data_IF_737325205297
#
_entry.id   IF_737325205297
#
_cell.length_a   1.000
_cell.length_b   1.000
_cell.length_c   1.000
_cell.angle_alpha   90.00
_cell.angle_beta   90.00
_cell.angle_gamma   90.00
#
_symmetry.space_group_name_H-M   'P 1'
#
loop_
_entity.id
_entity.type
_entity.pdbx_description
1 polymer ?
#
# COMPACT_ATOMS: atom_id res chain seq x y z
N UNK A 1 -20.24 14.96 25.41
CA UNK A 1 -20.29 13.78 25.54
C UNK A 1 -20.94 12.86 25.29
N UNK A 2 -20.27 12.17 24.21
CA UNK A 2 -20.74 10.80 23.33
C UNK A 2 -19.63 9.98 23.48
N UNK A 3 -19.48 9.27 24.24
CA UNK A 3 -18.44 8.34 24.15
C UNK A 3 -19.42 7.12 23.40
N UNK A 4 -18.59 6.51 22.43
CA UNK A 4 -18.73 5.92 21.10
C UNK A 4 -18.40 4.43 21.97
N UNK A 5 -19.43 3.65 22.37
CA UNK A 5 -18.37 2.02 22.86
C UNK A 5 -17.99 1.47 21.87
N UNK A 6 -16.96 1.36 21.39
CA UNK A 6 -16.67 -0.38 20.82
C UNK A 6 -16.93 -1.49 21.12
N UNK A 7 -17.76 -2.01 20.86
CA UNK A 7 -18.59 -3.19 21.54
C UNK A 7 -17.48 -4.01 21.74
N UNK A 8 -17.09 -4.90 21.99
CA UNK A 8 -16.65 -6.17 22.48
C UNK A 8 -17.08 -7.08 21.16
N UNK A 9 -16.47 -7.16 20.10
CA UNK A 9 -17.38 -7.95 19.20
C UNK A 9 -17.71 -9.56 19.32
N UNK A 10 -18.88 -9.90 20.03
CA UNK A 10 -19.17 -11.09 20.13
C UNK A 10 -18.80 -11.68 18.74
N UNK A 11 -18.21 -12.81 18.80
CA UNK A 11 -18.13 -13.89 17.46
C UNK A 11 -19.07 -14.79 17.43
N UNK A 12 -19.78 -14.49 16.10
CA UNK A 12 -20.87 -15.35 15.66
C UNK A 12 -20.31 -15.99 14.77
N UNK A 13 -19.76 -17.23 15.09
CA UNK A 13 -19.19 -18.18 13.96
C UNK A 13 -20.51 -18.87 13.45
N UNK A 14 -21.70 -17.94 12.78
CA UNK A 14 -22.24 -18.20 12.00
C UNK A 14 -22.28 -17.10 10.86
N UNK A 15 -21.49 -16.60 10.85
CA UNK A 15 -21.47 -15.54 9.88
C UNK A 15 -20.60 -16.41 8.34
N UNK A 16 -21.43 -15.89 7.06
CA UNK A 16 -20.72 -16.45 6.34
C UNK A 16 -19.40 -15.64 5.45
N UNK A 17 -18.40 -16.48 5.02
CA UNK A 17 -17.70 -15.56 4.22
C UNK A 17 -17.72 -14.97 3.30
N UNK A 18 -17.58 -13.37 3.02
CA UNK A 18 -18.16 -12.26 1.96
C UNK A 18 -16.81 -12.12 1.23
N UNK A 19 -17.67 -12.70 -0.10
CA UNK A 19 -16.61 -12.55 -1.46
C UNK A 19 -16.50 -10.59 -1.55
N UNK A 20 -15.74 -10.29 -2.61
CA UNK A 20 -15.29 -9.04 -2.96
C UNK A 20 -14.50 -8.65 -3.47
N UNK A 21 -15.02 -8.28 -4.79
CA UNK A 21 -13.66 -7.80 -6.17
C UNK A 21 -13.51 -6.77 -6.48
N UNK A 22 -12.88 -6.15 -7.08
CA UNK A 22 -12.60 -4.18 -7.25
C UNK A 22 -11.15 -4.37 -8.49
N UNK A 23 -12.16 -4.30 -9.81
CA UNK A 23 -11.04 -3.65 -10.54
C UNK A 23 -9.84 -2.55 -10.42
N UNK A 24 -9.25 -2.37 -10.83
CA UNK A 24 -7.81 -0.77 -10.52
C UNK A 24 -7.71 -0.77 -12.36
N UNK A 25 -8.17 0.56 -12.32
CA UNK A 25 -7.77 0.90 -13.74
C UNK A 25 -7.12 2.41 -13.28
N UNK A 26 -7.05 2.54 -12.25
CA UNK A 26 -5.67 3.34 -12.28
C UNK A 26 -5.76 4.16 -10.41
N UNK A 27 -4.83 4.99 -9.86
CA UNK A 27 -3.97 5.30 -8.69
C UNK A 27 -6.02 5.30 -7.78
N UNK A 28 -6.93 6.04 -7.95
CA UNK A 28 -7.79 6.39 -7.52
C UNK A 28 -8.57 5.53 -6.82
N UNK A 29 -8.64 4.38 -7.32
CA UNK A 29 -9.22 3.02 -7.51
C UNK A 29 -8.64 2.50 -6.45
N UNK A 30 -7.30 2.35 -5.93
CA UNK A 30 -6.08 1.79 -5.33
C UNK A 30 -6.12 2.65 -4.26
N UNK A 31 -6.68 3.64 -4.20
CA UNK A 31 -6.38 4.28 -2.72
C UNK A 31 -7.96 3.28 -1.82
N UNK A 32 -9.00 3.73 -2.57
CA UNK A 32 -10.32 3.02 -1.76
C UNK A 32 -10.16 1.80 -1.92
N UNK A 33 -9.44 1.17 -2.75
CA UNK A 33 -9.75 -0.86 -2.39
C UNK A 33 -8.90 -1.25 -0.83
N UNK A 34 -8.23 -0.13 -0.19
CA UNK A 34 -7.27 -0.95 1.08
C UNK A 34 -8.34 -0.42 2.14
N UNK A 35 -9.53 -0.70 2.58
CA UNK A 35 -10.51 -0.89 3.77
C UNK A 35 -9.68 0.01 5.17
N UNK A 36 -9.81 1.42 5.54
CA UNK A 36 -9.36 1.94 6.64
C UNK A 36 -8.02 2.44 6.39
N UNK A 37 -7.36 1.91 5.17
CA UNK A 37 -6.36 2.55 5.19
C UNK A 37 -6.32 4.12 5.05
N UNK A 38 -5.11 4.83 5.09
CA UNK A 38 -5.36 6.11 4.38
C UNK A 38 -3.56 6.16 3.69
N UNK A 39 -4.14 5.75 2.45
CA UNK A 39 -3.15 6.02 2.04
C UNK A 39 -2.71 6.82 0.38
N UNK A 40 -1.91 7.85 0.62
CA UNK A 40 -1.50 8.79 -0.62
C UNK A 40 -0.56 7.76 -1.52
N UNK A 41 -1.53 7.74 -3.00
CA UNK A 41 -0.89 6.73 -4.26
C UNK A 41 -0.18 7.64 -5.20
N UNK A 42 0.82 8.13 -5.58
CA UNK A 42 1.45 8.91 -6.25
C UNK A 42 1.58 7.98 -7.91
N UNK A 43 1.84 8.03 -8.98
CA UNK A 43 2.15 7.30 -10.01
C UNK A 43 3.58 8.17 -10.61
N UNK A 44 4.70 6.90 -10.33
CA UNK A 44 5.86 7.39 -10.88
C UNK A 44 6.38 7.50 -12.58
N UNK A 45 5.67 6.73 -13.30
CA UNK A 45 5.59 6.40 -14.49
C UNK A 45 4.33 6.91 -15.37
N UNK A 46 4.25 7.14 -16.94
CA UNK A 46 2.97 7.13 -17.85
C UNK A 46 2.19 5.95 -17.87
N UNK A 47 2.93 4.86 -17.52
CA UNK A 47 2.31 3.77 -17.32
C UNK A 47 0.91 3.65 -16.59
N UNK A 48 -0.01 2.98 -16.68
CA UNK A 48 -1.19 3.54 -16.03
C UNK A 48 -1.50 1.86 -14.94
N UNK A 49 -1.57 2.40 -13.67
CA UNK A 49 -1.62 1.72 -12.61
C UNK A 49 -3.18 0.52 -13.04
N UNK A 50 -2.72 -0.97 -13.39
CA UNK A 50 -4.00 -1.84 -13.58
C UNK A 50 -4.08 -3.19 -12.51
N UNK A 51 -4.71 -3.47 -12.45
CA UNK A 51 -4.81 -4.86 -11.47
C UNK A 51 -5.82 -5.31 -11.06
N UNK A 52 -6.07 -5.82 -9.85
CA UNK A 52 -7.35 -6.34 -9.25
C UNK A 52 -7.23 -6.68 -8.05
N UNK A 53 -8.23 -6.81 -7.26
CA UNK A 53 -8.18 -6.50 -5.79
C UNK A 53 -9.01 -7.82 -5.32
N UNK A 54 -9.13 -8.84 -4.67
CA UNK A 54 -10.06 -9.40 -3.82
C UNK A 54 -10.13 -10.00 -2.48
N UNK A 55 -11.33 -9.69 -1.72
CA UNK A 55 -11.10 -9.58 -0.64
C UNK A 55 -12.37 -10.78 -0.29
N UNK A 56 -11.77 -11.79 0.80
CA UNK A 56 -12.23 -12.72 1.87
C UNK A 56 -12.76 -12.22 3.27
N UNK A 57 -13.74 -11.65 2.97
CA UNK A 57 -13.83 -10.98 5.08
C UNK A 57 -14.99 -12.41 5.67
N UNK A 58 -14.41 -12.43 7.25
CA UNK A 58 -15.28 -13.33 8.09
C UNK A 58 -14.71 -12.49 9.39
N UNK A 59 -15.52 -12.13 9.80
CA UNK A 59 -16.35 -11.09 11.18
C UNK A 59 -15.35 -10.24 10.99
N UNK A 60 -14.12 -9.94 11.33
CA UNK A 60 -12.84 -8.58 11.82
C UNK A 60 -11.98 -9.10 10.91
N UNK A 61 -11.65 -10.56 10.51
CA UNK A 61 -10.87 -10.66 10.01
C UNK A 61 -11.01 -10.72 8.33
N UNK A 62 -9.87 -10.03 7.37
CA UNK A 62 -9.95 -9.76 6.16
C UNK A 62 -8.19 -10.47 5.21
N UNK A 63 -8.71 -11.28 4.59
CA UNK A 63 -7.96 -11.88 3.33
C UNK A 63 -7.83 -11.30 2.08
N UNK A 64 -7.09 -10.31 1.83
CA UNK A 64 -6.91 -9.58 0.35
C UNK A 64 -5.62 -10.33 -0.57
N UNK A 65 -6.43 -10.73 -1.45
CA UNK A 65 -5.21 -10.73 -2.48
C UNK A 65 -5.23 -9.84 -3.85
N UNK A 66 -4.06 -9.49 -3.81
CA UNK A 66 -3.79 -7.76 -5.05
C UNK A 66 -2.80 -8.54 -6.26
N UNK A 67 -3.13 -7.99 -7.18
CA UNK A 67 -2.68 -8.25 -8.36
C UNK A 67 -2.41 -7.09 -8.85
N UNK A 68 -1.55 -6.18 -8.90
CA UNK A 68 -0.68 -4.60 -9.62
C UNK A 68 0.14 -4.70 -10.03
N UNK A 69 -0.57 -3.85 -11.31
CA UNK A 69 0.67 -3.81 -12.33
C UNK A 69 1.09 -1.97 -12.56
N UNK A 70 2.58 -1.39 -11.98
CA UNK A 70 2.57 0.54 -12.46
C UNK A 70 3.82 1.11 -11.75
N UNK A 71 4.01 2.13 -11.86
CA UNK A 71 5.38 2.72 -11.43
C UNK A 71 4.57 3.28 -10.18
N UNK A 72 4.48 3.11 -8.93
CA UNK A 72 4.12 3.62 -8.04
C UNK A 72 4.68 3.98 -6.63
N UNK A 73 4.38 5.41 -6.28
CA UNK A 73 4.87 5.42 -4.56
C UNK A 73 3.73 5.27 -3.91
N UNK A 74 3.74 3.95 -2.87
CA UNK A 74 2.95 4.42 -1.62
C UNK A 74 2.98 4.68 -0.29
N UNK A 75 2.35 5.63 0.24
CA UNK A 75 2.84 6.21 1.62
C UNK A 75 1.22 6.17 2.47
N UNK A 76 1.13 6.05 3.42
CA UNK A 76 0.27 5.88 4.27
C UNK A 76 0.33 5.25 5.69
N UNK A 77 -1.06 5.21 6.14
CA UNK A 77 -1.11 5.12 7.93
C UNK A 77 -2.21 3.76 7.58
N UNK A 78 -1.35 2.65 8.30
CA UNK A 78 -2.72 1.56 8.81
C UNK A 78 -3.52 1.97 9.36
N UNK A 79 -4.66 0.98 9.08
CA UNK A 79 -5.95 1.50 10.19
C UNK A 79 -5.39 1.15 11.70
N UNK A 80 -6.01 2.03 12.38
CA UNK A 80 -6.01 1.98 14.08
C UNK A 80 -6.39 0.49 14.55
N UNK A 81 -6.07 -0.11 15.70
CA UNK A 81 -6.25 -1.46 15.82
C UNK A 81 -6.44 -2.99 15.56
N UNK A 82 -5.93 -2.50 14.03
CA UNK A 82 -5.89 -3.85 13.13
C UNK A 82 -3.95 -3.59 12.65
N UNK A 83 -3.58 -4.87 12.73
CA UNK A 83 -2.62 -5.24 12.21
C UNK A 83 -2.69 -6.15 10.31
N UNK A 84 -1.68 -5.78 9.53
CA UNK A 84 -1.42 -6.28 8.55
C UNK A 84 -0.22 -7.36 8.26
N UNK A 85 -0.26 -8.49 7.91
CA UNK A 85 1.07 -9.47 7.70
C UNK A 85 0.98 -9.91 5.72
N UNK A 86 1.08 -9.62 5.33
CA UNK A 86 1.68 -9.36 3.71
C UNK A 86 2.78 -10.73 3.35
N UNK A 87 2.53 -11.33 2.45
CA UNK A 87 3.29 -11.88 1.71
C UNK A 87 3.38 -11.86 0.23
N UNK A 88 4.54 -11.38 -0.20
CA UNK A 88 4.70 -11.12 -1.61
C UNK A 88 4.77 -12.68 -2.79
N UNK A 89 3.41 -13.13 -3.50
CA UNK A 89 3.45 -14.21 -4.06
C UNK A 89 4.33 -13.99 -5.35
N UNK A 90 4.14 -12.92 -6.03
CA UNK A 90 4.94 -12.46 -7.32
C UNK A 90 5.49 -11.31 -7.57
N UNK A 91 6.46 -10.98 -8.03
CA UNK A 91 7.61 -9.88 -8.23
C UNK A 91 8.18 -9.83 -9.67
N UNK A 92 7.60 -9.37 -10.33
CA UNK A 92 8.29 -8.90 -12.09
C UNK A 92 8.60 -7.50 -12.30
N UNK A 93 9.88 -7.26 -12.33
CA UNK A 93 10.08 -5.44 -12.76
C UNK A 93 10.22 -5.11 -13.80
N UNK A 94 9.27 -4.19 -14.09
CA UNK A 94 9.30 -3.55 -15.42
C UNK A 94 10.75 -3.68 -15.91
N UNK A 95 10.64 -4.09 -17.51
CA UNK A 95 12.52 -3.11 -17.74
C UNK A 95 13.00 -1.46 -17.50
N UNK A 96 13.58 -1.16 -16.82
CA UNK A 96 13.95 -0.09 -16.61
C UNK A 96 14.39 0.09 -15.34
N UNK A 97 14.76 1.34 -14.74
CA UNK A 97 15.73 1.85 -13.77
C UNK A 97 14.48 2.52 -12.53
N UNK A 98 14.21 0.99 -12.02
CA UNK A 98 13.40 0.69 -10.88
C UNK A 98 13.18 -0.36 -10.35
N UNK A 99 13.48 -0.51 -9.26
CA UNK A 99 12.98 -2.21 -8.43
C UNK A 99 12.07 -1.54 -6.92
N UNK A 100 10.77 -2.47 -6.68
CA UNK A 100 10.02 -2.48 -6.12
C UNK A 100 10.58 -2.77 -4.34
N UNK A 101 10.31 -1.71 -3.96
CA UNK A 101 10.91 -1.69 -2.34
C UNK A 101 9.86 -1.42 -1.44
N UNK A 102 10.07 -1.83 0.06
CA UNK A 102 9.64 -1.67 0.89
C UNK A 102 10.32 -0.77 2.14
N UNK A 103 9.85 0.05 2.87
CA UNK A 103 10.83 1.25 3.76
C UNK A 103 12.25 0.97 3.19
N UNK A 104 12.47 1.27 1.94
CA UNK A 104 13.87 1.62 1.40
C UNK A 104 14.69 0.07 1.07
N UNK A 105 14.19 -1.19 1.44
CA UNK A 105 14.51 -2.75 1.00
C UNK A 105 14.04 -3.07 -0.38
N UNK A 106 14.61 -3.81 -0.46
CA UNK A 106 14.33 -4.34 -2.10
C UNK A 106 13.25 -5.38 -1.81
N UNK A 107 12.10 -5.72 -2.48
CA UNK A 107 11.19 -6.76 -2.27
C UNK A 107 11.38 -7.53 -3.17
N UNK A 108 11.01 -8.56 -2.82
CA UNK A 108 10.85 -9.95 -3.91
C UNK A 108 9.97 -10.86 -3.36
N UNK A 109 9.47 -12.26 -4.49
CA UNK A 109 8.89 -13.13 -4.00
C UNK A 109 9.17 -14.08 -2.94
N UNK A 110 8.54 -14.34 -2.13
CA UNK A 110 8.69 -14.96 -0.69
C UNK A 110 9.17 -14.00 0.33
N UNK A 111 8.70 -12.62 0.17
CA UNK A 111 8.92 -11.68 1.37
C UNK A 111 7.77 -11.49 2.17
N UNK A 112 7.94 -11.82 3.58
CA UNK A 112 6.83 -11.42 4.37
C UNK A 112 6.75 -10.08 4.92
N UNK A 113 5.97 -9.10 4.63
CA UNK A 113 5.94 -7.61 6.00
C UNK A 113 4.88 -7.55 6.55
N UNK A 114 5.42 -7.01 7.41
CA UNK A 114 4.45 -6.99 8.91
C UNK A 114 4.48 -5.31 9.21
N UNK A 115 3.07 -5.19 9.28
CA UNK A 115 2.88 -3.85 9.42
C UNK A 115 1.74 -3.81 10.09
N UNK A 116 2.06 -3.22 11.55
CA UNK A 116 1.45 -3.39 12.91
C UNK A 116 0.29 -1.99 12.71
N UNK A 117 -0.07 -1.89 13.73
CA UNK A 117 -1.39 -1.37 14.21
C UNK A 117 -0.48 0.23 14.43
N UNK A 118 -1.70 1.25 13.18
CA UNK A 118 -0.61 2.15 13.25
C UNK A 118 0.29 2.55 12.59
N UNK A 119 0.83 1.49 11.77
CA UNK A 119 1.99 1.53 11.52
C UNK A 119 2.04 2.14 9.83
N UNK A 120 3.51 2.88 9.70
CA UNK A 120 3.43 3.67 8.81
C UNK A 120 3.70 2.61 7.21
N UNK A 121 3.11 2.95 6.33
CA UNK A 121 3.69 2.06 4.61
C UNK A 121 4.47 2.85 4.09
N UNK A 122 5.25 3.01 3.77
CA UNK A 122 6.23 3.45 2.67
C UNK A 122 6.72 2.29 1.80
N UNK A 123 6.28 2.48 0.18
CA UNK A 123 6.59 1.56 -0.59
C UNK A 123 6.74 2.41 -2.14
N UNK A 124 7.64 1.99 -2.63
CA UNK A 124 7.74 1.78 -4.52
C UNK A 124 7.56 0.09 -5.07
N UNK A 125 5.86 0.51 -5.54
CA UNK A 125 5.84 -0.56 -6.39
C UNK A 125 6.25 -0.43 -8.10
N UNK A 126 7.22 -1.12 -8.40
CA UNK A 126 7.59 -1.29 -10.03
C UNK A 126 7.55 -2.57 -10.34
N UNK A 127 6.57 -2.61 -11.82
CA UNK A 127 6.35 -3.63 -12.50
C UNK A 127 5.03 -4.61 -11.94
N UNK A 128 5.23 -5.69 -12.11
CA UNK A 128 3.76 -6.21 -11.53
C UNK A 128 4.18 -6.89 -9.80
N UNK A 129 3.05 -6.69 -8.56
CA UNK A 129 3.23 -7.44 -7.85
C UNK A 129 2.18 -8.12 -7.68
N UNK A 130 1.73 -9.51 -7.12
CA UNK A 130 0.74 -10.05 -6.64
C UNK A 130 1.12 -10.46 -5.12
N UNK A 131 0.54 -10.31 -4.22
CA UNK A 131 0.65 -10.21 -3.00
C UNK A 131 -1.09 -11.09 -2.09
N UNK A 132 -0.29 -11.09 -0.75
CA UNK A 132 -1.80 -11.70 0.20
C UNK A 132 -1.66 -10.89 1.24
N UNK A 133 -2.69 -10.43 1.55
CA UNK A 133 -2.27 -9.73 3.05
C UNK A 133 -3.67 -10.08 3.88
N UNK A 134 -3.22 -11.04 4.78
CA UNK A 134 -4.11 -11.07 6.44
C UNK A 134 -4.23 -10.07 7.30
N UNK A 135 -5.46 -9.06 7.45
CA UNK A 135 -5.88 -7.91 8.05
C UNK A 135 -6.64 -8.93 9.35
N UNK A 136 -6.07 -8.32 10.80
CA UNK A 136 -7.29 -8.68 12.07
C UNK A 136 -6.84 -7.31 12.76
N UNK A 137 -7.78 -7.37 14.12
CA UNK A 137 -7.22 -6.48 15.24
C UNK A 137 -6.24 -7.52 15.95
N UNK A 138 -5.55 -6.44 16.53
CA UNK A 138 -4.17 -6.80 16.48
C UNK A 138 -4.14 -7.83 17.52
N UNK A 139 -4.59 -7.72 18.55
CA UNK A 139 -4.60 -8.56 19.80
C UNK A 139 -5.17 -9.82 19.59
N UNK A 140 -6.18 -10.37 18.37
CA UNK A 140 -6.82 -11.51 17.86
C UNK A 140 -5.15 -12.06 17.38
N UNK A 141 -4.27 -11.38 16.50
CA UNK A 141 -3.50 -11.87 15.99
C UNK A 141 -1.95 -12.15 16.91
N UNK A 142 -2.38 -11.51 18.03
CA UNK A 142 -1.19 -11.95 19.06
C UNK A 142 -2.17 -12.84 20.04
N UNK A 143 -3.14 -13.35 20.10
CA UNK A 143 -3.62 -14.55 20.71
C UNK A 143 -3.30 -15.33 20.47
N UNK A 144 -3.32 -16.09 18.70
CA UNK A 144 -3.02 -16.81 18.19
C UNK A 144 -1.74 -16.79 18.00
N UNK A 145 -1.24 -15.83 18.03
CA UNK A 145 0.73 -16.11 17.61
C UNK A 145 1.18 -16.93 18.98
N UNK A 146 0.96 -16.45 20.16
CA UNK A 146 1.38 -17.33 21.42
C UNK A 146 1.46 -18.59 21.55
N UNK A 147 0.69 -19.30 20.87
CA UNK A 147 0.84 -21.02 20.62
C UNK A 147 2.06 -21.22 19.33
N UNK A 148 2.76 -20.13 18.97
CA UNK A 148 4.12 -20.41 18.25
C UNK A 148 5.72 -20.15 18.64
N UNK A 149 5.82 -20.71 18.71
CA UNK A 149 7.27 -20.91 18.74
C UNK A 149 8.17 -19.19 18.38
N UNK A 150 8.80 -18.29 19.12
CA UNK A 150 8.85 -17.35 19.03
C UNK A 150 7.90 -15.83 18.96
N UNK A 151 7.09 -16.28 18.82
CA UNK A 151 5.82 -15.13 18.41
C UNK A 151 5.25 -14.28 19.84
N UNK A 152 5.40 -15.71 21.22
CA UNK A 152 5.02 -14.94 22.56
C UNK A 152 5.01 -13.57 22.63
N UNK A 153 5.98 -12.68 22.28
CA UNK A 153 6.44 -11.23 22.90
C UNK A 153 5.86 -10.40 21.70
N UNK A 154 5.92 -9.08 22.23
CA UNK A 154 5.25 -8.04 21.25
C UNK A 154 6.63 -7.68 20.54
N UNK A 155 7.63 -7.99 20.03
CA UNK A 155 8.55 -7.93 19.04
C UNK A 155 8.22 -7.54 17.62
N UNK A 156 7.59 -9.16 17.32
CA UNK A 156 7.21 -9.20 15.85
C UNK A 156 5.96 -7.80 15.43
N UNK A 157 5.13 -7.50 16.69
CA UNK A 157 4.07 -6.51 16.36
C UNK A 157 4.83 -5.02 16.62
N UNK A 158 5.86 -4.41 16.98
CA UNK A 158 6.17 -3.26 17.62
C UNK A 158 6.66 -2.42 16.33
N UNK A 159 6.97 -3.16 15.29
CA UNK A 159 7.22 -2.22 14.22
C UNK A 159 7.00 -2.72 12.86
N UNK A 160 7.09 -1.69 11.65
CA UNK A 160 7.52 -2.46 10.35
C UNK A 160 8.29 -2.88 10.37
N UNK A 161 8.31 -4.61 9.48
CA UNK A 161 9.23 -5.27 9.04
C UNK A 161 9.32 -5.78 7.82
N UNK A 162 9.94 -6.15 6.90
CA UNK A 162 10.38 -7.27 6.25
C UNK A 162 10.82 -8.41 6.36
N UNK A 163 10.61 -9.52 6.33
CA UNK A 163 11.40 -10.59 6.79
C UNK A 163 11.17 -11.85 5.44
N UNK A 164 12.58 -12.47 5.56
CA UNK A 164 12.32 -13.69 4.25
C UNK A 164 12.44 -14.89 4.96
N UNK A 165 11.01 -15.62 4.93
CA UNK A 165 10.88 -16.75 5.50
C UNK A 165 11.40 -18.25 4.30
N UNK A 166 11.48 -19.00 4.48
CA UNK A 166 11.46 -20.18 3.63
C UNK A 166 10.16 -20.75 3.33
N UNK A 167 9.19 -20.77 4.33
CA UNK A 167 7.80 -21.28 3.89
C UNK A 167 6.81 -20.59 3.35
N UNK A 168 7.60 -18.68 3.18
CA UNK A 168 6.50 -18.55 2.73
C UNK A 168 5.67 -19.06 0.69
N UNK A 169 6.81 -19.43 0.12
CA UNK A 169 6.08 -20.15 -1.46
C UNK A 169 5.14 -21.26 -1.47
N UNK A 170 5.22 -21.92 0.27
CA UNK A 170 4.74 -23.15 0.67
C UNK A 170 3.20 -22.55 0.61
N UNK A 171 3.26 -21.34 1.30
CA UNK A 171 2.01 -20.90 2.31
C UNK A 171 1.33 -20.36 0.69
N UNK A 172 1.94 -19.99 0.01
CA UNK A 172 0.75 -19.45 -1.87
C UNK A 172 0.28 -20.46 -2.18
N UNK A 173 0.61 -21.64 -2.43
CA UNK A 173 0.18 -22.60 -2.80
C UNK A 173 -1.22 -23.41 -1.94
N UNK A 174 -0.86 -23.25 -0.87
CA UNK A 174 -2.15 -23.37 0.59
C UNK A 174 -3.10 -22.35 0.35
N UNK A 175 -2.64 -21.08 0.50
CA UNK A 175 -3.35 -20.21 0.22
C UNK A 175 -4.18 -20.28 -1.29
N UNK A 176 -3.50 -20.15 -2.34
CA UNK A 176 -4.09 -20.74 -3.59
C UNK A 176 -5.49 -21.24 -3.30
N UNK A 177 -4.91 -22.91 -2.92
CA UNK A 177 -6.06 -24.18 -2.81
C UNK A 177 -7.10 -23.99 -1.78
N UNK A 178 -6.78 -23.44 -1.09
CA UNK A 178 -8.11 -22.70 0.04
C UNK A 178 -8.56 -21.84 -0.55
N UNK A 179 -8.65 -20.68 -1.11
CA UNK A 179 -9.20 -19.62 -1.59
C UNK A 179 -10.26 -20.82 -3.15
N UNK A 180 -9.82 -21.15 -3.56
CA UNK A 180 -10.11 -21.67 -4.67
C UNK A 180 -11.27 -22.37 -4.34
N UNK A 181 -10.97 -23.53 -3.17
CA UNK A 181 -12.08 -24.03 -2.02
C UNK A 181 -13.22 -23.41 -1.84
N UNK A 182 -13.14 -22.14 -1.58
CA UNK A 182 -13.92 -21.40 -0.83
C UNK A 182 -14.54 -20.49 -2.17
N UNK A 183 -14.24 -19.89 -3.39
CA UNK A 183 -14.88 -19.25 -4.17
C UNK A 183 -15.84 -20.57 -4.56
N UNK A 184 -15.61 -22.01 -5.03
CA UNK A 184 -16.30 -22.80 -5.84
C UNK A 184 -17.42 -23.61 -4.98
N UNK A 185 -17.27 -23.80 -3.53
CA UNK A 185 -17.82 -24.54 -2.71
C UNK A 185 -18.16 -23.57 -1.65
N UNK A 186 -17.70 -22.44 -1.04
CA UNK A 186 -17.75 -21.70 -0.25
C UNK A 186 -19.47 -21.63 0.32
N UNK A 187 -20.51 -21.36 -0.17
CA UNK A 187 -21.60 -21.92 0.09
C UNK A 187 -22.31 -22.63 0.71
N UNK A 188 -21.57 -24.20 -0.08
CA UNK A 188 -22.04 -25.39 0.33
C UNK A 188 -21.54 -25.86 1.50
N UNK A 189 -20.24 -24.78 2.42
CA UNK A 189 -19.68 -25.32 3.50
C UNK A 189 -20.15 -25.16 4.91
N UNK A 190 -20.38 -26.10 5.77
CA UNK A 190 -20.46 -25.90 6.93
C UNK A 190 -19.95 -24.66 7.73
N UNK A 191 -20.31 -23.85 8.83
CA UNK A 191 -20.12 -22.93 9.16
C UNK A 191 -18.50 -23.11 10.07
N UNK A 192 -18.54 -24.51 10.38
CA UNK A 192 -17.37 -24.98 11.03
C UNK A 192 -16.12 -25.25 9.87
N UNK A 193 -16.33 -26.26 8.89
CA UNK A 193 -15.44 -25.88 7.41
C UNK A 193 -14.83 -24.58 6.96
N UNK A 194 -15.57 -23.44 7.21
CA UNK A 194 -15.55 -22.16 6.99
C UNK A 194 -14.86 -21.68 7.59
N UNK A 195 -14.76 -21.68 9.32
CA UNK A 195 -13.90 -21.27 10.36
C UNK A 195 -12.76 -22.64 10.43
N UNK A 196 -12.95 -23.46 9.92
CA UNK A 196 -11.37 -24.41 9.91
C UNK A 196 -10.79 -24.10 8.68
N UNK A 197 -11.16 -23.66 7.22
CA UNK A 197 -10.42 -22.68 6.57
C UNK A 197 -9.51 -21.56 7.09
N UNK A 198 -10.87 -20.63 7.44
CA UNK A 198 -10.02 -19.47 8.57
C UNK A 198 -8.80 -19.55 9.13
N UNK A 199 -9.00 -20.18 10.44
CA UNK A 199 -8.16 -20.53 10.89
C UNK A 199 -6.74 -21.64 10.55
N UNK A 200 -6.69 -22.30 9.54
CA UNK A 200 -5.54 -22.52 8.57
C UNK A 200 -5.12 -21.67 7.98
N UNK A 201 -5.72 -20.15 7.41
CA UNK A 201 -4.92 -19.23 6.71
C UNK A 201 -3.99 -18.78 7.64
N UNK A 202 -5.00 -17.95 8.70
CA UNK A 202 -4.13 -17.49 9.89
C UNK A 202 -2.75 -18.07 10.48
N UNK A 203 -2.73 -19.29 10.43
CA UNK A 203 -2.19 -20.14 10.77
C UNK A 203 -0.86 -20.50 10.14
N UNK A 204 -1.30 -20.28 8.65
CA UNK A 204 0.03 -20.34 6.96
C UNK A 204 0.56 -19.43 7.81
N UNK A 205 -0.08 -17.69 7.89
CA UNK A 205 0.84 -16.30 8.23
C UNK A 205 1.09 -16.67 9.26
N UNK A 206 0.88 -17.24 10.34
CA UNK A 206 1.70 -17.33 11.71
C UNK A 206 2.81 -18.16 11.44
N UNK A 207 2.61 -18.82 10.82
CA UNK A 207 3.99 -19.82 10.34
C UNK A 207 5.27 -19.63 9.87
N UNK A 208 4.77 -18.53 8.85
CA UNK A 208 5.50 -18.46 8.32
C UNK A 208 6.19 -16.66 8.93
N UNK A 209 5.75 -16.29 9.57
CA UNK A 209 6.17 -15.56 10.47
C UNK A 209 6.87 -15.65 11.45
N UNK A 210 6.90 -17.26 12.12
CA UNK A 210 7.16 -17.66 12.80
C UNK A 210 8.85 -17.89 11.96
N UNK A 211 9.11 -18.72 11.14
CA UNK A 211 9.73 -19.13 10.55
C UNK A 211 11.19 -17.88 9.99
N UNK A 212 10.37 -16.66 9.83
CA UNK A 212 11.44 -15.36 9.58
C UNK A 212 11.85 -14.40 10.40
N UNK A 213 11.13 -14.90 11.65
CA UNK A 213 11.48 -13.85 12.81
C UNK A 213 12.84 -14.68 13.17
N UNK A 214 13.00 -15.81 13.07
CA UNK A 214 13.62 -17.14 13.57
C UNK A 214 15.27 -16.82 12.77
N UNK A 215 14.86 -16.60 11.40
CA UNK A 215 16.16 -16.58 10.16
C UNK A 215 16.94 -15.14 10.59
N UNK A 216 15.61 -13.90 10.67
CA UNK A 216 16.45 -12.74 10.70
C UNK A 216 16.77 -11.88 12.27
N UNK A 217 17.41 -12.40 13.18
CA UNK A 217 17.39 -11.57 14.54
C UNK A 217 17.77 -9.89 13.79
N UNK A 218 16.97 -8.98 13.76
CA UNK A 218 17.11 -7.51 13.86
C UNK A 218 18.00 -7.07 13.10
N UNK A 219 17.87 -7.13 11.55
CA UNK A 219 18.22 -5.61 10.94
C UNK A 219 17.80 -4.75 11.27
N UNK A 220 18.70 -3.60 12.10
CA UNK A 220 18.35 -2.21 12.24
C UNK A 220 18.51 -1.70 11.41
N UNK A 221 18.29 -0.48 10.43
CA UNK A 221 18.08 0.01 10.12
C UNK A 221 17.52 0.55 8.99
N UNK A 222 17.08 1.64 9.21
CA UNK A 222 16.16 2.65 7.92
C UNK A 222 17.34 3.26 7.37
N UNK A 223 17.13 2.82 5.96
CA UNK A 223 18.35 3.87 5.23
C UNK A 223 17.80 4.56 5.01
N UNK A 224 19.56 5.89 5.06
CA UNK A 224 18.80 7.31 5.45
C UNK A 224 17.87 7.75 4.24
N UNK A 225 18.17 7.45 3.00
CA UNK A 225 17.32 7.65 2.28
C UNK A 225 15.83 7.49 2.02
N UNK A 226 15.34 6.76 2.57
CA UNK A 226 13.38 6.68 3.60
C UNK A 226 13.56 7.83 4.18
N UNK A 227 14.20 7.98 5.14
CA UNK A 227 13.79 8.84 6.64
C UNK A 227 13.98 10.25 5.64
N UNK A 228 15.03 10.40 4.77
CA UNK A 228 15.06 11.83 3.92
C UNK A 228 13.67 11.70 3.24
N UNK A 229 13.41 10.85 2.48
CA UNK A 229 11.66 11.00 1.69
C UNK A 229 10.53 11.20 2.37
N UNK A 230 10.61 10.68 3.76
CA UNK A 230 9.67 11.00 4.08
C UNK A 230 9.37 12.44 5.20
N UNK A 231 10.51 12.92 5.39
CA UNK A 231 10.59 14.37 6.01
C UNK A 231 10.50 15.22 4.61
N UNK A 232 10.68 14.85 3.67
CA UNK A 232 10.25 15.71 2.23
C UNK A 232 9.41 15.85 2.18
N UNK A 233 8.19 14.64 2.18
CA UNK A 233 6.71 14.12 2.03
C UNK A 233 5.97 14.84 3.15
N UNK A 234 6.71 14.98 4.48
CA UNK A 234 5.53 15.49 5.87
C UNK A 234 5.98 17.12 5.47
N UNK A 235 6.71 17.94 4.92
CA UNK A 235 6.95 19.08 4.89
C UNK A 235 5.78 19.40 3.29
N UNK A 236 6.22 18.48 2.54
CA UNK A 236 4.88 19.14 1.72
C UNK A 236 3.49 18.51 1.71
N UNK A 237 3.27 17.79 2.85
CA UNK A 237 1.65 17.72 3.20
C UNK A 237 1.65 18.82 4.15
N UNK A 238 2.35 19.51 4.75
CA UNK A 238 1.87 20.44 5.34
C UNK A 238 1.59 21.75 4.62
N UNK A 239 1.64 21.73 3.30
CA UNK A 239 1.59 22.80 2.08
C UNK A 239 0.59 22.87 1.51
N UNK A 240 -0.51 21.57 1.52
CA UNK A 240 -0.76 21.42 -0.19
C UNK A 240 -1.25 22.42 -0.86
N UNK A 241 -1.38 22.11 -2.53
CA UNK A 241 -1.05 22.89 -3.12
C UNK A 241 -0.50 23.68 -3.74
N UNK A 242 0.55 24.10 -2.61
CA UNK A 242 1.99 24.98 -2.53
C UNK A 242 2.96 24.09 -3.51
N UNK A 243 3.38 24.94 -4.34
CA UNK A 243 4.82 24.46 -5.41
C UNK A 243 5.70 24.36 -4.37
N UNK A 244 6.62 23.93 -4.15
CA UNK A 244 7.93 23.91 -3.80
C UNK A 244 9.07 23.49 -4.19
N UNK A 245 9.80 24.56 -4.07
CA UNK A 245 11.61 24.56 -5.00
C UNK A 245 12.18 23.68 -4.51
N UNK A 246 13.25 23.00 -5.21
CA UNK A 246 14.07 21.80 -4.46
C UNK A 246 15.24 22.53 -3.50
N UNK A 247 15.66 24.28 -3.74
CA UNK A 247 16.44 25.06 -2.74
C UNK A 247 15.48 25.56 -1.00
N UNK A 248 14.35 25.84 -1.69
CA UNK A 248 13.37 25.24 -0.57
C UNK A 248 13.65 24.17 0.57
N UNK A 249 13.49 23.54 -0.12
CA UNK A 249 13.46 22.02 0.37
C UNK A 249 15.06 21.60 1.32
N UNK A 250 16.01 22.19 0.45
CA UNK A 250 16.47 21.65 1.14
C UNK A 250 17.22 22.57 2.08
N UNK A 251 16.97 23.50 2.37
CA UNK A 251 16.91 24.67 3.56
C UNK A 251 16.22 24.22 4.50
N UNK A 252 14.71 24.19 4.43
CA UNK A 252 13.78 23.36 5.36
C UNK A 252 14.36 22.28 6.21
N UNK A 253 14.80 21.24 5.41
CA UNK A 253 15.39 19.72 5.68
C UNK A 253 16.67 19.66 6.32
N UNK A 254 17.41 21.13 6.44
CA UNK A 254 19.23 20.89 6.25
C UNK A 254 20.10 20.02 5.74
N UNK A 255 19.36 19.35 4.30
CA UNK A 255 20.26 19.15 3.22
C UNK A 255 20.90 19.61 2.36
N UNK A 256 22.17 18.89 2.34
CA UNK A 256 22.87 19.17 0.76
C UNK A 256 21.90 18.61 -0.76
N UNK A 257 22.29 19.07 -1.49
CA UNK A 257 21.20 19.22 -3.19
C UNK A 257 21.86 17.68 -3.50
N UNK A 258 22.86 17.59 -3.34
CA UNK A 258 23.91 15.99 -3.23
C UNK A 258 22.88 14.77 -2.80
N UNK A 259 22.83 15.14 -1.53
CA UNK A 259 22.02 14.03 -0.46
C UNK A 259 20.89 13.43 -0.65
N UNK A 260 19.69 15.01 -1.14
CA UNK A 260 18.27 15.13 -1.76
C UNK A 260 18.52 14.13 -3.01
N UNK A 261 18.73 14.16 -3.87
CA UNK A 261 18.60 13.70 -5.09
C UNK A 261 19.07 12.06 -5.10
N UNK A 262 20.40 11.78 -4.05
CA UNK A 262 20.83 10.58 -3.94
C UNK A 262 19.47 9.86 -2.93
N UNK A 263 18.78 10.28 -2.03
CA UNK A 263 18.07 9.75 -1.26
C UNK A 263 16.37 9.61 -2.80
N UNK A 264 16.24 10.58 -3.33
CA UNK A 264 15.58 10.09 -4.35
C UNK A 264 15.49 9.09 -5.49
N UNK A 265 16.84 9.30 -5.58
CA UNK A 265 17.27 8.06 -7.13
C UNK A 265 17.58 7.13 -6.45
N UNK A 266 18.00 6.69 -4.68
CA UNK A 266 17.81 5.86 -4.32
C UNK A 266 16.45 4.67 -3.78
N UNK A 267 15.90 5.87 -3.68
CA UNK A 267 14.75 5.59 -2.99
C UNK A 267 13.49 5.07 -4.16
N UNK A 268 13.52 6.36 -5.07
CA UNK A 268 12.48 6.38 -5.99
C UNK A 268 12.52 6.02 -7.15
N UNK A 269 14.08 6.16 -7.57
CA UNK A 269 14.66 5.74 -8.68
C UNK A 269 14.31 6.88 -9.95
N UNK A 270 14.12 8.01 -9.00
CA UNK A 270 13.41 9.83 -10.23
C UNK A 270 13.96 10.99 -8.99
N UNK A 271 14.85 11.73 -10.34
CA UNK A 271 15.07 12.89 -9.27
C UNK A 271 13.87 13.50 -8.57
N UNK A 272 14.44 14.60 -7.40
CA UNK A 272 13.46 14.91 -6.43
C UNK A 272 12.32 16.07 -7.61
N UNK A 273 13.39 17.03 -8.60
CA UNK A 273 12.66 17.49 -9.24
C UNK A 273 11.12 16.82 -9.89
N UNK A 274 11.65 15.82 -10.65
CA UNK A 274 10.86 14.59 -11.75
C UNK A 274 9.54 14.42 -10.78
N UNK A 275 9.67 13.55 -9.35
CA UNK A 275 8.90 13.32 -8.33
C UNK A 275 7.88 14.63 -7.77
N UNK A 276 8.83 15.89 -7.40
CA UNK A 276 8.01 16.96 -7.08
C UNK A 276 6.59 17.04 -8.49
N UNK A 277 7.10 17.06 -9.85
CA UNK A 277 6.35 17.17 -10.44
C UNK A 277 5.22 16.39 -11.15
N UNK A 278 5.80 14.78 -10.66
CA UNK A 278 4.26 13.72 -10.79
C UNK A 278 3.64 13.79 -9.49
N UNK A 279 3.60 13.95 -8.36
CA UNK A 279 3.14 14.32 -7.58
C UNK A 279 1.77 15.87 -7.55
N UNK A 280 3.09 17.10 -8.33
CA UNK A 280 2.01 17.83 -8.64
C UNK A 280 0.61 17.81 -9.55
N UNK A 281 0.81 16.77 -10.72
CA UNK A 281 -0.28 16.17 -11.61
C UNK A 281 -0.68 15.48 -10.54
N UNK A 282 -0.41 14.35 -9.77
CA UNK A 282 -1.66 13.39 -9.23
C UNK A 282 -2.50 14.28 -7.97
N UNK A 283 -2.15 15.48 -7.40
CA UNK A 283 -2.97 16.36 -6.85
C UNK A 283 -3.70 17.10 -7.76
N UNK A 284 -3.29 17.40 -9.03
CA UNK A 284 -4.24 18.14 -10.02
C UNK A 284 -5.02 17.08 -10.30
N UNK A 285 -5.36 15.84 -10.68
CA UNK A 285 -6.17 14.96 -11.11
C UNK A 285 -6.40 14.64 -10.04
N UNK A 286 -6.42 14.53 -9.26
CA UNK A 286 -7.56 14.62 -7.80
C UNK A 286 -8.66 15.58 -8.18
N UNK A 287 -7.89 16.99 -7.65
CA UNK A 287 -9.19 17.90 -7.61
C UNK A 287 -9.86 18.59 -9.01
N UNK A 288 -9.57 17.61 -10.65
CA UNK A 288 -10.16 17.86 -11.29
C UNK A 288 -11.38 16.88 -11.05
N UNK A 289 -10.93 15.51 -10.69
CA UNK A 289 -11.75 14.23 -10.28
C UNK A 289 -13.05 14.78 -9.12
N UNK A 290 -12.63 15.25 -7.95
CA UNK A 290 -13.71 16.58 -7.15
C UNK A 290 -14.25 17.45 -7.87
N UNK A 291 -13.62 18.35 -8.53
CA UNK A 291 -14.34 19.85 -9.08
C UNK A 291 -15.59 19.26 -10.53
N UNK A 292 -15.61 18.28 -10.45
CA UNK A 292 -16.56 17.75 -11.71
C UNK A 292 -17.82 18.30 -11.59
N UNK A 293 -18.55 18.08 -10.24
CA UNK A 293 -19.62 18.64 -9.52
C UNK A 293 -19.76 20.70 -9.29
N UNK A 294 -18.15 20.53 -8.71
CA UNK A 294 -18.24 22.01 -8.11
C UNK A 294 -18.11 22.84 -9.34
N UNK A 295 -17.91 22.63 -10.98
CA UNK A 295 -17.77 23.50 -12.11
C UNK A 295 -16.15 24.21 -11.97
N UNK A 296 -15.33 23.44 -11.56
CA UNK A 296 -14.05 23.53 -11.82
C UNK A 296 -13.37 23.91 -13.38
N UNK A 297 -12.87 24.79 -13.06
CA UNK A 297 -11.96 24.88 -14.47
C UNK A 297 -10.41 24.18 -14.40
N UNK A 298 -10.26 23.56 -15.79
CA UNK A 298 -9.06 22.91 -15.96
C UNK A 298 -7.52 24.03 -16.04
N UNK A 299 -7.87 25.56 -16.44
CA UNK A 299 -6.81 26.30 -16.07
C UNK A 299 -6.39 26.77 -14.61
N UNK A 300 -7.93 26.49 -13.85
CA UNK A 300 -7.66 27.12 -12.13
C UNK A 300 -6.88 25.41 -11.85
N UNK A 301 -7.36 24.89 -11.59
CA UNK A 301 -6.55 23.39 -10.85
C UNK A 301 -5.39 23.43 -11.43
N UNK A 302 -4.96 23.90 -12.46
CA UNK A 302 -3.42 23.64 -13.27
C UNK A 302 -2.44 24.84 -12.80
N UNK A 303 -3.07 25.79 -12.42
CA UNK A 303 -2.58 27.00 -11.89
C UNK A 303 -2.29 26.75 -10.56
N UNK A 304 -3.02 26.62 -9.97
CA UNK A 304 -3.68 25.94 -8.29
C UNK A 304 -2.56 25.22 -8.08
N UNK A 305 -1.95 23.94 -9.03
CA UNK A 305 -0.97 23.52 -8.65
C UNK A 305 0.34 23.44 -9.68
N UNK A 306 0.42 24.96 -9.87
CA UNK A 306 2.03 25.27 -10.40
C UNK A 306 2.20 25.06 -11.51
N UNK A 307 1.04 24.64 -12.37
CA UNK A 307 1.37 24.35 -13.76
C UNK A 307 0.93 26.02 -14.46
N UNK A 308 1.83 26.54 -14.70
CA UNK A 308 1.56 27.82 -15.59
C UNK A 308 1.47 27.67 -17.14
N UNK A 309 2.35 27.20 -17.31
CA UNK A 309 2.47 26.83 -18.78
C UNK A 309 1.11 25.54 -19.48
N UNK A 310 -0.05 25.86 -20.13
CA UNK A 310 -0.72 24.87 -19.68
C UNK A 310 -0.95 24.22 -21.26
N UNK A 311 -0.50 24.31 -21.93
CA UNK A 311 -0.18 23.57 -22.81
C UNK A 311 0.71 21.86 -22.69
N UNK A 312 1.61 22.77 -21.90
CA UNK A 312 2.63 21.69 -21.66
C UNK A 312 1.84 21.07 -20.42
N UNK A 313 1.36 21.67 -19.39
CA UNK A 313 0.49 20.43 -18.42
C UNK A 313 -0.48 19.69 -19.52
N UNK A 314 -0.96 20.17 -20.48
CA UNK A 314 -2.06 19.48 -20.85
C UNK A 314 -1.56 17.79 -21.58
N UNK A 315 0.30 18.27 -21.84
CA UNK A 315 0.57 17.11 -22.77
C UNK A 315 1.39 16.43 -22.00
N UNK A 316 1.67 16.77 -20.80
CA UNK A 316 2.02 16.26 -19.85
C UNK A 316 1.56 15.42 -19.06
N UNK A 317 0.29 15.75 -18.73
CA UNK A 317 -0.88 15.19 -17.61
C UNK A 317 -1.26 14.00 -18.72
N UNK A 318 -1.72 14.34 -19.75
CA UNK A 318 -2.03 13.31 -21.17
C UNK A 318 -0.88 12.26 -20.87
N UNK A 319 0.40 12.55 -21.37
CA UNK A 319 1.25 11.28 -21.46
C UNK A 319 1.51 10.40 -19.96
N UNK A 320 1.19 11.28 -19.10
CA UNK A 320 1.14 10.60 -17.27
C UNK A 320 -0.22 9.39 -17.02
N UNK A 321 -1.52 9.86 -17.39
CA UNK A 321 -2.59 9.37 -17.08
C UNK A 321 -3.88 8.73 -18.44
N UNK A 322 -2.96 9.05 -19.79
CA UNK A 322 -3.45 8.67 -21.28
C UNK A 322 -4.83 9.30 -21.43
N UNK A 323 -5.25 10.42 -20.64
CA UNK A 323 -6.34 10.81 -21.50
C UNK A 323 -5.81 12.29 -20.47
N UNK A 324 -6.68 13.46 -21.42
CA UNK A 324 -6.79 15.13 -21.20
C UNK A 324 -7.13 15.42 -20.06
N UNK A 325 -6.64 16.46 -19.23
CA UNK A 325 -7.55 17.12 -18.12
C UNK A 325 -9.04 17.20 -18.33
N UNK A 326 -9.33 17.93 -19.07
CA UNK A 326 -10.39 17.88 -20.04
C UNK A 326 -11.73 16.68 -19.55
N UNK A 327 -10.76 15.68 -20.23
CA UNK A 327 -11.62 14.24 -20.07
C UNK A 327 -11.81 13.65 -19.13
N UNK A 328 -10.86 14.12 -18.10
CA UNK A 328 -10.69 13.72 -16.42
C UNK A 328 -11.95 14.66 -15.72
N UNK A 329 -12.03 16.46 -15.95
CA UNK A 329 -13.24 16.91 -15.64
C UNK A 329 -14.18 16.48 -16.09
N UNK A 330 -14.62 15.83 -17.05
CA UNK A 330 -15.92 15.27 -17.98
C UNK A 330 -16.72 14.29 -17.53
N UNK A 331 -15.75 13.42 -16.75
CA UNK A 331 -16.04 11.73 -16.23
C UNK A 331 -16.24 10.76 -17.13
N UNK A 332 -15.35 11.65 -18.48
CA UNK A 332 -15.10 10.19 -19.70
C UNK A 332 -13.93 9.45 -19.74
#
# INVERSE_FOLDING_TARGET
>A
MNGSCLGRGNEDPGRPIRFTGREIAGVEDLREAVPGADLAVTQLSAAPCRGALAHAIHGDLTLTLGRITGDLRLRGVMAAGAAALVVVLEQTPDPGEGRPTEWGHDVQAGDLLILPDGGEREARQHGLTAYAALTAPLDRLRDRAGAFDGLADDRPWSACARLRPQLALGLHVELKARLELLAWEGSLLTPQAQAALRDGVVDGFLTALADGVRREPRRQGWINSARILRQVEDHLDQRPGRAVAIPELCQALSLSRRTLNRAFEEGLGVGPRTYLRLRALSAARKALVAGREAGASVTQVALEHGFWELGRFSVTYRAMFGESPSQTLRGR
#
